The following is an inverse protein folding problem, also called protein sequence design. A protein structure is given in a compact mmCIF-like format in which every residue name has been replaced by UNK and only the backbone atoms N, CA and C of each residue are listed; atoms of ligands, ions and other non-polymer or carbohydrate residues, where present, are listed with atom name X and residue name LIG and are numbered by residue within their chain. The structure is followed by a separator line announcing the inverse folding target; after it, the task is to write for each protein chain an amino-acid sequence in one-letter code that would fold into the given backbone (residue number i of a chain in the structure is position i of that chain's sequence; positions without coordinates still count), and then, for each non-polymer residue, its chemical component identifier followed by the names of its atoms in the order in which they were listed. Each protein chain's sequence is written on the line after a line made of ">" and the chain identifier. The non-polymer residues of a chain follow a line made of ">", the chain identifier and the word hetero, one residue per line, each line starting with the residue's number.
data_IF_237377818548
#
_entry.id   IF_237377818548
#
_cell.length_a   1.000
_cell.length_b   1.000
_cell.length_c   1.000
_cell.angle_alpha   90.00
_cell.angle_beta   90.00
_cell.angle_gamma   90.00
#
_symmetry.space_group_name_H-M   'P 1'
#
loop_
_entity.id
_entity.type
_entity.pdbx_description
1 polymer ?
#
# COMPACT_ATOMS: atom_id res chain seq x y z
N UNK A 1 23.01 2.67 8.16
CA UNK A 1 22.91 3.31 7.01
C UNK A 1 22.88 2.16 5.99
N UNK A 2 23.87 1.67 5.82
CA UNK A 2 23.90 0.40 4.66
C UNK A 2 22.91 -0.56 5.16
N UNK A 3 22.46 -1.02 6.39
CA UNK A 3 21.71 -2.72 6.24
C UNK A 3 20.28 -1.54 6.02
N UNK A 4 19.80 -0.61 6.80
CA UNK A 4 18.50 0.12 6.48
C UNK A 4 18.05 0.01 4.76
N UNK A 5 18.79 0.70 4.03
CA UNK A 5 19.00 0.66 2.85
C UNK A 5 18.85 -0.64 2.08
N UNK A 6 19.71 -1.34 2.66
CA UNK A 6 19.60 -3.04 2.13
C UNK A 6 18.04 -3.67 2.28
N UNK A 7 17.91 -3.43 3.61
CA UNK A 7 16.76 -3.89 4.09
C UNK A 7 14.89 -3.23 3.11
N UNK A 8 15.07 -1.92 2.91
CA UNK A 8 14.13 -0.88 2.70
C UNK A 8 14.35 -1.89 1.29
N UNK A 9 15.34 -1.61 0.23
CA UNK A 9 15.12 -1.99 -1.15
C UNK A 9 14.59 -3.33 -1.29
N UNK A 10 15.38 -4.65 -0.35
CA UNK A 10 15.06 -5.62 -0.52
C UNK A 10 13.57 -5.93 -0.50
N UNK A 11 12.17 -5.22 0.56
CA UNK A 11 11.19 -5.58 1.15
C UNK A 11 10.66 -4.51 0.18
N UNK A 12 10.58 -3.52 -0.24
CA UNK A 12 9.80 -2.57 -1.05
C UNK A 12 9.80 -3.36 -2.62
N UNK A 13 10.92 -3.89 -3.25
CA UNK A 13 11.07 -4.28 -4.41
C UNK A 13 10.80 -6.09 -4.61
N UNK A 14 11.68 -6.53 -3.70
CA UNK A 14 11.57 -8.18 -3.95
C UNK A 14 10.40 -8.50 -3.83
N UNK A 15 10.02 -8.63 -2.05
CA UNK A 15 9.44 -9.12 -1.36
C UNK A 15 8.00 -8.41 -1.79
N UNK A 16 7.82 -7.22 -2.40
CA UNK A 16 6.49 -6.44 -2.32
C UNK A 16 6.14 -7.32 -4.45
N UNK A 17 7.03 -7.58 -4.89
CA UNK A 17 6.85 -7.85 -6.24
C UNK A 17 6.65 -9.38 -6.60
N UNK A 18 7.36 -10.11 -5.66
CA UNK A 18 6.83 -11.49 -5.21
C UNK A 18 5.89 -12.00 -4.91
N UNK A 19 5.23 -11.37 -3.73
CA UNK A 19 3.84 -11.17 -3.16
C UNK A 19 3.05 -10.85 -4.24
N UNK A 20 2.87 -9.78 -4.84
CA UNK A 20 2.24 -9.68 -6.01
C UNK A 20 2.17 -10.84 -7.43
N UNK A 21 2.95 -10.66 -7.64
CA UNK A 21 3.14 -11.94 -8.79
C UNK A 21 2.68 -13.53 -7.94
N UNK A 22 2.78 -13.56 -7.36
CA UNK A 22 2.26 -15.02 -6.49
C UNK A 22 1.02 -15.21 -6.16
N UNK A 23 0.35 -13.73 -5.74
CA UNK A 23 -1.45 -13.88 -5.29
C UNK A 23 -1.84 -13.41 -7.37
N UNK A 24 -1.19 -12.76 -8.12
CA UNK A 24 -1.85 -12.71 -8.98
C UNK A 24 -1.77 -13.93 -10.18
N UNK A 25 -0.57 -14.77 -9.96
CA UNK A 25 -0.88 -16.52 -10.29
C UNK A 25 -1.77 -17.40 -9.78
N UNK A 26 -2.33 -16.96 -8.57
CA UNK A 26 -3.24 -17.73 -7.89
C UNK A 26 -4.58 -17.19 -7.76
N UNK A 27 -5.00 -16.32 -8.01
CA UNK A 27 -6.25 -15.23 -8.02
C UNK A 27 -6.22 -14.62 -9.19
N UNK A 28 -7.80 -14.34 -9.02
CA UNK A 28 -8.09 -13.24 -9.76
C UNK A 28 -7.26 -11.93 -10.42
N UNK A 29 -7.12 -11.99 -11.56
CA UNK A 29 -5.74 -10.49 -12.00
C UNK A 29 -6.48 -8.75 -11.60
N UNK A 30 -7.81 -8.82 -11.77
CA UNK A 30 -8.65 -8.29 -11.44
C UNK A 30 -8.64 -7.92 -9.98
N UNK A 31 -8.98 -8.64 -9.04
CA UNK A 31 -8.98 -8.47 -7.52
C UNK A 31 -8.31 -8.13 -7.28
N UNK A 32 -6.85 -8.96 -7.29
CA UNK A 32 -5.14 -8.70 -7.17
C UNK A 32 -4.90 -7.01 -7.03
N UNK A 33 -5.06 -6.74 -8.62
CA UNK A 33 -4.63 -5.52 -8.87
C UNK A 33 -4.74 -4.28 -8.03
N UNK A 34 -6.38 -4.57 -7.65
CA UNK A 34 -7.64 -3.69 -6.91
C UNK A 34 -7.00 -3.10 -5.18
N UNK A 35 -6.06 -4.55 -5.12
CA UNK A 35 -5.29 -4.31 -3.92
C UNK A 35 -4.33 -3.29 -3.47
N UNK A 36 -3.52 -2.78 -4.69
CA UNK A 36 -2.62 -1.72 -4.93
C UNK A 36 -3.35 -0.34 -4.30
N UNK A 37 -4.90 -0.63 -4.63
CA UNK A 37 -5.29 0.99 -4.38
C UNK A 37 -5.61 1.19 -2.78
N UNK A 38 -5.01 -0.13 -2.11
CA UNK A 38 -4.72 0.34 -0.25
C UNK A 38 -3.82 0.83 -0.66
N UNK A 39 -2.78 0.67 -1.05
CA UNK A 39 -0.95 1.22 -0.75
C UNK A 39 -1.57 2.90 -0.31
N UNK A 40 -2.08 3.82 -1.08
CA UNK A 40 -2.14 4.84 -0.56
C UNK A 40 -3.49 5.32 0.51
N UNK A 41 -4.14 4.24 1.86
CA UNK A 41 -4.73 4.01 2.04
C UNK A 41 -4.04 4.00 3.60
N UNK A 42 -3.09 2.91 3.18
CA UNK A 42 -2.66 2.56 4.33
C UNK A 42 -1.08 3.29 4.84
N UNK A 43 -0.34 4.34 3.65
CA UNK A 43 0.44 5.40 3.25
C UNK A 43 -0.07 6.11 4.14
N UNK A 44 -1.44 6.72 4.02
CA UNK A 44 -2.39 7.90 4.83
C UNK A 44 -2.18 7.61 6.01
N UNK A 45 -2.86 6.45 6.48
CA UNK A 45 -3.27 5.94 7.63
C UNK A 45 -1.82 5.73 9.02
N UNK A 46 -0.72 5.50 8.33
CA UNK A 46 0.84 5.34 8.68
C UNK A 46 1.18 6.46 9.03
N UNK A 47 0.95 7.53 7.83
CA UNK A 47 1.40 8.77 7.82
C UNK A 47 0.68 9.78 9.22
N UNK A 48 -0.19 9.44 9.16
CA UNK A 48 -1.28 10.18 10.43
C UNK A 48 -1.07 9.49 12.15
N UNK A 49 -0.65 8.51 12.06
CA UNK A 49 -0.46 7.30 13.03
C UNK A 49 1.00 7.70 13.44
N UNK A 50 2.53 7.44 12.57
CA UNK A 50 3.55 7.75 12.96
C UNK A 50 4.46 9.10 12.52
N UNK A 51 3.43 9.89 11.95
CA UNK A 51 4.23 10.62 11.81
C UNK A 51 3.64 12.28 12.14
N UNK A 52 1.90 11.64 12.74
CA UNK A 52 1.34 12.88 13.28
C UNK A 52 0.97 13.97 12.13
N UNK A 53 0.51 13.59 11.13
CA UNK A 53 0.60 14.23 9.37
C UNK A 53 -1.09 14.50 10.06
N UNK A 54 -1.62 15.64 9.84
CA UNK A 54 -2.65 16.19 9.69
C UNK A 54 -3.42 15.22 8.68
N UNK A 55 -4.69 14.75 8.92
CA UNK A 55 -5.87 14.38 8.13
C UNK A 55 -6.83 15.82 7.48
N UNK A 56 -6.21 15.82 6.08
CA UNK A 56 -7.45 16.85 5.41
C UNK A 56 -8.89 16.27 5.20
N UNK A 57 -10.20 16.62 4.87
CA UNK A 57 -10.90 16.14 4.66
C UNK A 57 -11.32 15.48 3.39
N UNK A 58 -10.10 16.22 2.44
CA UNK A 58 -10.20 15.48 1.37
C UNK A 58 -9.58 13.90 1.00
N UNK A 59 -8.89 13.93 2.03
CA UNK A 59 -8.18 12.33 2.05
C UNK A 59 -8.84 10.78 2.93
N UNK A 60 -9.72 12.06 3.92
CA UNK A 60 -10.61 10.99 4.72
C UNK A 60 -12.04 10.41 3.40
N UNK A 61 -12.38 11.47 2.58
CA UNK A 61 -12.97 10.83 1.34
C UNK A 61 -12.59 10.33 0.10
N UNK A 62 -11.73 10.67 -0.09
CA UNK A 62 -10.86 9.51 -1.39
C UNK A 62 -10.45 8.10 -0.18
N UNK A 63 -10.04 7.73 0.93
CA UNK A 63 -9.63 6.29 1.77
C UNK A 63 -11.15 6.09 1.46
N UNK A 64 -12.31 6.05 2.43
CA UNK A 64 -13.64 6.15 1.57
C UNK A 64 -14.10 5.41 0.01
N UNK A 65 -13.50 5.78 -1.17
CA UNK A 65 -13.76 5.85 -2.02
C UNK A 65 -13.17 4.51 -2.49
N UNK A 66 -11.68 4.47 -2.12
CA UNK A 66 -11.16 3.59 -2.15
C UNK A 66 -11.71 2.30 -1.48
N UNK A 67 -12.36 2.36 -0.27
CA UNK A 67 -12.75 0.65 0.27
C UNK A 67 -14.01 0.56 -0.23
N UNK A 68 -14.61 1.63 -0.94
CA UNK A 68 -16.33 1.40 -1.50
C UNK A 68 -15.98 0.62 -2.41
N UNK A 69 -14.20 1.04 -3.25
CA UNK A 69 -14.12 0.33 -4.78
C UNK A 69 -13.53 -0.76 -5.13
N UNK A 70 -13.54 -1.69 -4.22
CA UNK A 70 -12.31 -2.98 -3.53
C UNK A 70 -13.68 -3.93 -3.22
#
# INVERSE_FOLDING_TARGET
>A
MLVILLWLSIMSSIVQFASWYYLLQKGDPGKTSAFLFLAPFFGVLSGWALLDETLSFSIVVGGLFIISGI
#
